data_IF_845611014232
#
_entry.id   IF_845611014232
#
_cell.length_a   1.000
_cell.length_b   1.000
_cell.length_c   1.000
_cell.angle_alpha   90.00
_cell.angle_beta   90.00
_cell.angle_gamma   90.00
#
_symmetry.space_group_name_H-M   'P 1'
#
loop_
_entity.id
_entity.type
_entity.pdbx_description
1 polymer ?
#
# COMPACT_ATOMS: atom_id res chain seq x y z
N UNK A 1 35.17 -2.20 11.55
CA UNK A 1 34.38 -1.79 10.51
C UNK A 1 33.37 -2.98 9.71
N UNK A 2 32.43 -2.53 10.51
CA UNK A 2 31.35 -4.30 10.22
C UNK A 2 29.58 -3.40 10.94
N UNK A 3 29.71 -2.86 10.58
CA UNK A 3 28.29 -1.50 10.59
C UNK A 3 27.31 -1.49 9.73
N UNK A 4 27.95 -1.57 8.41
CA UNK A 4 26.58 -0.89 7.51
C UNK A 4 25.84 -1.77 6.49
N UNK A 5 26.48 -3.46 6.66
CA UNK A 5 26.00 -4.35 5.36
C UNK A 5 24.50 -4.97 5.95
N UNK A 6 24.49 -4.60 7.73
CA UNK A 6 23.17 -5.18 7.94
C UNK A 6 22.10 -4.13 7.90
N UNK A 7 22.36 -2.84 7.43
CA UNK A 7 21.05 -1.97 7.71
C UNK A 7 20.40 -2.56 5.78
N UNK A 8 21.51 -2.58 5.06
CA UNK A 8 21.03 -2.86 3.37
C UNK A 8 20.03 -4.18 3.52
N UNK A 9 20.70 -5.16 4.09
CA UNK A 9 19.85 -6.37 3.88
C UNK A 9 18.65 -6.13 4.92
N UNK A 10 18.50 -5.56 5.99
CA UNK A 10 17.13 -5.33 6.56
C UNK A 10 16.49 -4.28 5.30
N UNK A 11 16.75 -3.01 4.93
CA UNK A 11 15.75 -2.81 4.15
C UNK A 11 15.49 -3.32 3.29
N UNK A 12 15.99 -4.03 2.25
CA UNK A 12 15.48 -4.82 1.29
C UNK A 12 14.86 -6.22 1.48
N UNK A 13 14.47 -6.48 3.03
CA UNK A 13 14.05 -7.49 3.02
C UNK A 13 12.60 -7.06 2.99
N UNK A 14 12.20 -5.70 3.80
CA UNK A 14 10.83 -4.87 4.12
C UNK A 14 10.54 -4.66 3.11
N UNK A 15 11.25 -4.12 2.08
CA UNK A 15 10.75 -4.03 0.50
C UNK A 15 10.31 -5.19 0.12
N UNK A 16 10.54 -6.25 0.04
CA UNK A 16 10.78 -7.82 -0.63
C UNK A 16 9.25 -8.06 -0.11
N UNK A 17 9.12 -8.01 1.67
CA UNK A 17 8.00 -8.96 2.05
C UNK A 17 6.97 -7.49 1.87
N UNK A 18 6.86 -6.36 1.58
CA UNK A 18 5.66 -5.36 1.16
C UNK A 18 5.75 -6.10 0.00
N UNK A 19 6.32 -5.95 -0.90
CA UNK A 19 5.75 -6.44 -2.75
C UNK A 19 5.24 -7.97 -2.85
N UNK A 20 5.79 -8.59 -2.16
CA UNK A 20 5.15 -9.90 -1.90
C UNK A 20 3.63 -9.43 -1.18
N UNK A 21 3.28 -9.18 -0.18
CA UNK A 21 2.04 -8.55 0.40
C UNK A 21 1.46 -8.02 -0.76
N UNK A 22 1.85 -7.21 -1.26
CA UNK A 22 1.03 -6.83 -2.17
C UNK A 22 0.62 -7.57 -3.56
N UNK A 23 1.67 -8.28 -4.32
CA UNK A 23 1.21 -9.24 -5.14
C UNK A 23 0.46 -10.52 -4.80
N UNK A 24 0.52 -11.04 -3.38
CA UNK A 24 -0.20 -11.84 -3.01
C UNK A 24 -1.87 -11.85 -2.81
N UNK A 25 -2.39 -12.47 -3.34
CA UNK A 25 -4.00 -12.76 -3.24
C UNK A 25 -4.54 -12.20 -1.62
N UNK A 26 -3.62 -11.86 -0.58
CA UNK A 26 -4.38 -11.93 0.55
C UNK A 26 -4.74 -10.49 0.91
N UNK A 27 -4.25 -9.10 0.09
CA UNK A 27 -5.26 -8.41 0.08
C UNK A 27 -6.48 -8.33 -0.68
N UNK A 28 -6.29 -8.85 -1.48
CA UNK A 28 -7.82 -9.08 -2.48
C UNK A 28 -8.67 -10.20 -1.23
N UNK A 29 -8.28 -11.07 -0.67
CA UNK A 29 -9.03 -11.52 0.28
C UNK A 29 -9.38 -11.10 1.84
N UNK A 30 -8.31 -9.82 1.99
CA UNK A 30 -8.94 -9.21 2.97
C UNK A 30 -9.86 -7.80 2.72
N UNK A 31 -10.29 -8.01 1.16
CA UNK A 31 -11.17 -6.79 0.86
C UNK A 31 -10.36 -5.34 0.79
N UNK A 32 -9.09 -5.36 0.95
CA UNK A 32 -8.47 -4.23 1.01
C UNK A 32 -7.82 -3.64 -0.40
N UNK A 33 -8.06 -4.66 -1.32
CA UNK A 33 -8.27 -3.92 -2.88
C UNK A 33 -9.60 -3.67 -3.51
N UNK A 34 -10.64 -4.34 -2.88
CA UNK A 34 -12.18 -3.78 -3.17
C UNK A 34 -12.17 -2.29 -2.95
N UNK A 35 -11.64 -1.99 -1.86
CA UNK A 35 -11.90 -0.85 -1.26
C UNK A 35 -11.50 0.18 -1.46
N UNK A 36 -10.31 -0.15 -2.13
CA UNK A 36 -9.16 0.84 -3.02
C UNK A 36 -9.48 1.07 -4.15
N UNK A 37 -10.61 -0.04 -5.18
CA UNK A 37 -10.98 0.35 -6.00
C UNK A 37 -12.16 1.53 -6.03
N UNK A 38 -12.71 1.09 -5.36
CA UNK A 38 -14.35 1.71 -4.42
C UNK A 38 -13.70 3.49 -4.59
N UNK A 39 -12.30 3.55 -3.30
CA UNK A 39 -12.07 4.42 -3.43
C UNK A 39 -11.82 5.40 -4.54
N UNK A 40 -10.47 4.87 -5.85
CA UNK A 40 -10.37 5.00 -6.51
C UNK A 40 -11.58 5.79 -7.57
N UNK A 41 -12.79 4.84 -7.52
CA UNK A 41 -13.70 5.51 -8.50
C UNK A 41 -14.70 6.78 -7.47
N UNK A 42 -14.45 6.55 -6.85
CA UNK A 42 -14.81 8.15 -5.99
C UNK A 42 -13.97 9.55 -6.28
N UNK A 43 -12.82 9.02 -6.27
CA UNK A 43 -11.62 10.19 -6.29
C UNK A 43 -11.60 9.96 -8.06
N UNK A 44 -11.77 9.61 -8.89
CA UNK A 44 -12.14 9.66 -10.17
C UNK A 44 -13.03 10.89 -10.64
N UNK A 45 -14.48 10.90 -9.86
CA UNK A 45 -15.56 11.79 -9.77
C UNK A 45 -15.14 13.35 -9.75
N UNK A 46 -14.06 13.55 -8.72
CA UNK A 46 -13.50 14.81 -8.43
C UNK A 46 -12.98 15.51 -9.68
N UNK A 47 -13.68 16.84 -9.89
CA UNK A 47 -13.66 18.32 -10.56
C UNK A 47 -12.62 18.77 -11.36
N UNK A 48 -11.51 18.71 -10.54
CA UNK A 48 -9.91 19.41 -10.69
C UNK A 48 -9.17 17.72 -10.68
N UNK A 49 -7.45 18.12 -11.56
CA UNK A 49 -6.52 16.95 -11.78
C UNK A 49 -5.96 17.14 -10.35
N UNK A 50 -6.28 18.37 -9.25
CA UNK A 50 -4.81 18.12 -8.12
C UNK A 50 -6.05 17.76 -6.90
N UNK A 51 -6.86 18.27 -7.41
CA UNK A 51 -8.46 16.93 -6.06
C UNK A 51 -8.28 15.47 -6.60
N UNK A 52 -8.53 15.44 -7.67
CA UNK A 52 -8.48 13.63 -8.31
C UNK A 52 -6.90 12.84 -8.00
N UNK A 53 -5.88 13.65 -7.63
CA UNK A 53 -4.67 13.23 -7.53
C UNK A 53 -3.99 13.37 -6.01
N UNK A 54 -5.16 14.36 -5.18
CA UNK A 54 -4.51 14.16 -3.57
C UNK A 54 -6.09 12.78 -3.33
N UNK A 55 -6.77 12.79 -4.00
CA UNK A 55 -7.72 11.85 -3.34
C UNK A 55 -7.44 10.23 -3.73
N UNK A 56 -6.26 10.38 -4.89
CA UNK A 56 -5.87 9.18 -5.29
C UNK A 56 -5.10 8.66 -4.28
N UNK A 57 -4.35 9.64 -3.67
CA UNK A 57 -2.78 9.39 -2.90
C UNK A 57 -3.40 9.14 -1.40
N UNK A 58 -4.83 9.66 -0.86
CA UNK A 58 -5.41 9.28 0.28
C UNK A 58 -5.82 7.51 0.06
N UNK A 59 -6.46 7.59 -1.17
CA UNK A 59 -6.86 5.80 -1.17
C UNK A 59 -5.76 4.92 -1.67
N UNK A 60 -4.39 5.42 -1.70
CA UNK A 60 -3.20 4.75 -1.55
C UNK A 60 -2.85 4.45 -0.33
N UNK A 61 -2.79 5.42 0.62
CA UNK A 61 -2.67 5.45 1.98
C UNK A 61 -3.66 4.57 2.64
N UNK A 62 -5.13 4.69 2.30
CA UNK A 62 -5.39 3.94 2.98
C UNK A 62 -5.59 2.11 2.93
N UNK A 63 -4.97 1.58 1.68
CA UNK A 63 -5.18 0.60 1.16
C UNK A 63 -3.61 0.41 1.81
N UNK A 64 -2.67 0.72 1.90
CA UNK A 64 -1.50 1.18 2.56
C UNK A 64 -1.59 -0.05 3.92
N UNK A 65 -2.39 0.93 4.64
CA UNK A 65 -3.30 0.62 6.17
C UNK A 65 -3.42 -0.31 5.95
N UNK A 66 -4.62 -0.81 5.48
CA UNK A 66 -5.51 -1.92 5.31
C UNK A 66 -4.62 -3.46 5.38
N UNK A 67 -3.41 -3.35 4.52
CA UNK A 67 -2.93 -3.84 3.74
C UNK A 67 -2.13 -4.19 5.26
N UNK A 68 -1.60 -3.09 5.82
CA UNK A 68 -0.53 -3.18 7.00
C UNK A 68 -1.32 -4.05 8.14
N UNK A 69 -2.11 -3.76 8.45
CA UNK A 69 -3.58 -4.52 9.73
C UNK A 69 -4.03 -5.71 9.70
N UNK A 70 -3.94 -5.85 8.01
CA UNK A 70 -4.90 -7.15 7.94
C UNK A 70 -3.85 -8.18 7.69
N UNK A 71 -2.70 -8.23 6.31
CA UNK A 71 -1.81 -9.08 6.19
C UNK A 71 -0.68 -8.92 6.65
N UNK A 72 -0.66 -7.75 7.30
CA UNK A 72 1.38 -7.42 8.02
C UNK A 72 0.97 -7.89 9.18
N UNK A 73 -0.67 -7.49 9.98
CA UNK A 73 -0.80 -7.94 11.37
C UNK A 73 -0.15 -6.83 12.40
N UNK A 74 0.10 -5.64 12.03
CA UNK A 74 1.51 -4.69 12.56
C UNK A 74 0.75 -3.45 12.76
#
# INVERSE_FOLDING_TARGET
>A
MMTRIGKFVSASILVGTMAVAFTSSTPSYAGCTRKFADCEQDASEERTFMARVIAGADCLLDFAECVRIKVIGL
#
